data_IF_644970858705
#
_entry.id   IF_644970858705
#
_cell.length_a   1.000
_cell.length_b   1.000
_cell.length_c   1.000
_cell.angle_alpha   90.00
_cell.angle_beta   90.00
_cell.angle_gamma   90.00
#
_symmetry.space_group_name_H-M   'P 1'
#
loop_
_entity.id
_entity.type
_entity.pdbx_description
1 polymer ?
#
# COMPACT_ATOMS: atom_id res chain seq x y z
N UNK A 1 -14.03 4.66 22.92
CA UNK A 1 -13.00 4.20 21.90
C UNK A 1 -12.77 2.39 22.54
N UNK A 2 -13.52 1.99 21.17
CA UNK A 2 -13.66 0.27 21.61
C UNK A 2 -12.44 -0.76 21.13
N UNK A 3 -11.60 -1.26 22.22
CA UNK A 3 -10.32 -1.81 21.45
C UNK A 3 -10.36 -3.15 21.61
N UNK A 4 -10.38 -3.92 20.03
CA UNK A 4 -10.45 -5.56 20.30
C UNK A 4 -9.20 -6.49 19.91
N UNK A 5 -8.63 -7.51 20.40
CA UNK A 5 -7.45 -7.97 20.48
C UNK A 5 -7.71 -8.98 19.09
N UNK A 6 -6.83 -8.53 18.22
CA UNK A 6 -6.98 -9.51 17.25
C UNK A 6 -5.41 -10.23 16.99
N UNK A 7 -5.88 -11.50 16.39
CA UNK A 7 -4.50 -12.13 15.64
C UNK A 7 -4.58 -12.83 14.22
N UNK A 8 -5.53 -12.26 13.32
CA UNK A 8 -5.70 -11.76 11.93
C UNK A 8 -6.54 -10.90 11.29
N UNK A 9 -6.30 -10.77 10.09
CA UNK A 9 -7.26 -9.57 9.41
C UNK A 9 -7.59 -10.72 8.10
N UNK A 10 -9.12 -10.69 8.23
CA UNK A 10 -9.77 -11.17 7.56
C UNK A 10 -9.33 -12.84 6.81
N UNK A 11 -8.86 -13.53 7.80
CA UNK A 11 -8.84 -15.11 7.98
C UNK A 11 -7.55 -14.69 7.60
N UNK A 12 -6.50 -13.87 7.64
CA UNK A 12 -5.18 -14.19 7.93
C UNK A 12 -4.48 -13.90 8.65
N UNK A 13 -3.65 -14.51 9.16
CA UNK A 13 -3.09 -14.50 10.72
C UNK A 13 -1.85 -13.41 10.44
N UNK A 14 -1.60 -12.30 11.84
CA UNK A 14 -1.36 -11.65 11.56
C UNK A 14 0.50 -12.06 12.50
N UNK A 15 1.40 -11.21 12.01
CA UNK A 15 2.67 -11.25 12.80
C UNK A 15 3.84 -10.19 12.99
N UNK A 16 4.56 -10.21 14.20
CA UNK A 16 5.22 -9.11 14.28
C UNK A 16 6.61 -8.94 13.73
N UNK A 17 7.45 -8.74 13.07
CA UNK A 17 8.89 -9.00 12.36
C UNK A 17 9.70 -7.85 12.99
N UNK A 18 9.73 -7.04 13.96
CA UNK A 18 10.22 -6.13 14.73
C UNK A 18 10.51 -6.94 15.91
N UNK A 19 10.39 -7.79 16.35
CA UNK A 19 10.76 -8.56 17.67
C UNK A 19 11.86 -8.86 18.11
N UNK A 20 13.19 -8.48 17.26
CA UNK A 20 14.87 -8.52 17.34
C UNK A 20 15.14 -7.74 16.58
N UNK A 21 16.54 -7.34 16.67
CA UNK A 21 17.62 -6.63 15.76
C UNK A 21 17.32 -7.44 14.17
N UNK A 22 17.55 -7.25 13.20
CA UNK A 22 17.74 -7.90 12.43
C UNK A 22 16.46 -8.80 12.14
N UNK A 23 15.24 -8.84 11.88
CA UNK A 23 14.19 -9.55 12.56
C UNK A 23 13.64 -9.32 11.12
N UNK A 24 13.48 -7.48 10.76
CA UNK A 24 12.83 -7.11 9.56
C UNK A 24 12.81 -7.84 8.44
N UNK A 25 11.54 -8.11 7.87
CA UNK A 25 11.12 -8.75 6.66
C UNK A 25 12.30 -10.20 6.77
N UNK A 26 12.38 -10.97 7.59
CA UNK A 26 13.35 -12.47 7.66
C UNK A 26 12.55 -13.20 8.39
N UNK A 27 12.30 -12.84 9.94
CA UNK A 27 11.88 -13.47 10.72
C UNK A 27 10.61 -12.86 11.03
N UNK A 28 9.29 -13.25 11.85
CA UNK A 28 8.17 -12.78 12.48
C UNK A 28 7.86 -13.71 13.20
N UNK A 29 7.30 -13.31 14.92
CA UNK A 29 6.37 -14.18 15.83
C UNK A 29 4.91 -13.74 15.60
N UNK A 30 3.95 -14.64 15.84
CA UNK A 30 2.31 -14.23 16.04
C UNK A 30 2.37 -13.07 17.30
N UNK A 31 1.52 -12.30 16.55
CA UNK A 31 1.00 -11.14 17.67
C UNK A 31 -0.44 -11.02 17.21
N UNK A 32 -0.65 -10.19 18.46
CA UNK A 32 -1.91 -10.55 19.07
C UNK A 32 -2.29 -8.73 19.74
N UNK A 33 -2.63 -7.90 18.65
CA UNK A 33 -2.38 -6.41 18.86
C UNK A 33 -3.84 -5.94 19.61
N UNK A 34 -3.98 -4.78 20.55
CA UNK A 34 -5.48 -4.29 20.22
C UNK A 34 -5.80 -3.32 19.53
N UNK A 35 -6.89 -3.02 18.61
CA UNK A 35 -7.03 -2.24 17.40
C UNK A 35 -8.12 -1.99 17.81
N UNK A 36 -8.31 -0.30 17.68
CA UNK A 36 -9.87 0.38 17.56
C UNK A 36 -10.35 -0.86 16.97
N UNK A 37 -11.82 -0.77 17.15
CA UNK A 37 -12.79 -1.99 16.40
C UNK A 37 -13.43 -0.79 14.82
N UNK A 38 -13.36 -0.17 15.00
CA UNK A 38 -13.75 0.30 13.87
C UNK A 38 -12.97 0.65 12.73
N UNK A 39 -11.78 0.99 13.61
CA UNK A 39 -10.45 0.95 12.30
C UNK A 39 -10.43 -0.12 11.49
N UNK A 40 -10.11 -1.36 12.70
CA UNK A 40 -10.54 -2.45 12.30
C UNK A 40 -10.96 -3.19 11.12
N UNK A 41 -12.37 -2.99 11.40
CA UNK A 41 -13.34 -3.19 10.24
C UNK A 41 -12.89 -2.57 8.76
N UNK A 42 -11.84 -1.39 8.82
CA UNK A 42 -12.24 -0.46 7.58
C UNK A 42 -10.50 -1.83 7.48
N UNK A 43 -9.60 -2.04 7.95
CA UNK A 43 -8.49 -2.76 7.56
C UNK A 43 -8.67 -4.65 7.08
N UNK A 44 -10.02 -4.36 7.82
CA UNK A 44 -10.61 -5.83 7.38
C UNK A 44 -11.04 -5.70 5.87
N UNK A 45 -11.89 -4.55 5.55
CA UNK A 45 -11.89 -4.02 4.23
C UNK A 45 -10.92 -4.08 2.95
N UNK A 46 -9.21 -3.16 3.63
CA UNK A 46 -8.38 -2.96 2.91
C UNK A 46 -7.57 -4.57 2.39
N UNK A 47 -7.66 -5.15 3.78
CA UNK A 47 -6.84 -6.49 3.18
C UNK A 47 -7.64 -7.67 2.54
N UNK A 48 -9.03 -7.73 2.49
CA UNK A 48 -9.71 -8.02 1.37
C UNK A 48 -9.86 -7.39 0.20
N UNK A 49 -9.81 -6.47 -0.12
CA UNK A 49 -9.74 -5.74 -1.21
C UNK A 49 -7.86 -5.90 -1.90
N UNK A 50 -6.93 -6.11 -1.04
CA UNK A 50 -6.00 -6.46 -1.49
C UNK A 50 -5.62 -8.08 -1.95
N UNK A 51 -6.30 -8.68 -0.94
CA UNK A 51 -6.56 -10.26 -1.28
C UNK A 51 -6.97 -10.57 -2.80
N UNK A 52 -8.10 -9.84 -2.79
CA UNK A 52 -8.64 -9.72 -4.29
C UNK A 52 -7.63 -9.72 -5.37
N UNK A 53 -7.55 -8.34 -5.86
CA UNK A 53 -6.32 -7.90 -6.56
C UNK A 53 -4.97 -8.94 -6.45
N UNK A 54 -4.66 -9.78 -5.42
CA UNK A 54 -2.93 -10.10 -5.64
C UNK A 54 -3.73 -11.47 -6.10
N UNK A 55 -4.54 -12.11 -5.77
CA UNK A 55 -5.00 -14.01 -6.23
C UNK A 55 -5.61 -13.73 -7.81
N UNK A 56 -5.60 -12.74 -8.34
CA UNK A 56 -5.73 -12.09 -9.75
C UNK A 56 -4.20 -12.58 -10.51
N UNK A 57 -3.28 -12.03 -9.55
CA UNK A 57 -1.97 -12.20 -9.54
C UNK A 57 -1.30 -14.06 -9.60
N UNK A 58 -1.96 -14.40 -8.89
CA UNK A 58 -1.68 -15.86 -8.26
C UNK A 58 -0.93 -15.54 -6.75
N UNK A 59 -0.97 -14.75 -6.60
CA UNK A 59 -0.51 -13.96 -4.83
C UNK A 59 -1.35 -14.65 -3.89
N UNK A 60 -1.28 -15.70 -3.43
CA UNK A 60 -2.33 -15.89 -2.40
C UNK A 60 -1.99 -15.52 -1.08
N UNK A 61 -2.41 -14.84 -0.12
CA UNK A 61 -1.27 -14.39 0.89
C UNK A 61 -1.85 -15.34 2.17
N UNK A 62 -0.79 -15.60 2.70
CA UNK A 62 -0.66 -16.78 3.83
C UNK A 62 -0.02 -16.19 5.03
N UNK A 63 0.54 -14.81 5.26
CA UNK A 63 0.51 -14.06 6.34
C UNK A 63 0.77 -12.36 6.30
N UNK A 64 0.37 -11.67 7.45
CA UNK A 64 0.52 -10.66 7.17
C UNK A 64 1.21 -9.96 8.34
N UNK A 65 2.66 -9.55 7.91
CA UNK A 65 3.70 -9.42 8.88
C UNK A 65 3.78 -7.90 8.96
N UNK A 66 3.81 -6.99 10.41
CA UNK A 66 3.47 -5.58 10.76
C UNK A 66 4.60 -4.92 11.37
N UNK A 67 5.09 -4.07 11.39
CA UNK A 67 5.54 -3.23 12.53
C UNK A 67 5.23 -2.72 13.61
N UNK A 68 3.33 -2.63 13.66
CA UNK A 68 2.64 -2.33 14.41
C UNK A 68 1.40 -1.89 14.34
N UNK A 69 0.63 -1.98 15.35
CA UNK A 69 -0.59 -0.76 15.44
C UNK A 69 -0.74 0.25 16.27
N UNK A 70 -0.73 -0.07 17.58
CA UNK A 70 -0.35 0.59 18.76
C UNK A 70 1.28 0.67 19.72
N UNK A 71 1.20 2.15 19.99
CA UNK A 71 2.20 2.49 20.79
C UNK A 71 1.71 2.75 22.31
N UNK A 72 2.63 2.47 22.95
CA UNK A 72 2.81 2.85 24.64
C UNK A 72 2.80 4.37 24.60
N UNK A 73 1.80 4.85 25.87
CA UNK A 73 1.85 6.22 26.34
C UNK A 73 1.31 7.41 25.61
N UNK A 74 1.46 8.37 26.05
CA UNK A 74 0.52 9.57 25.12
C UNK A 74 1.06 10.33 24.25
N UNK A 75 0.84 10.37 23.06
CA UNK A 75 0.77 10.78 21.42
C UNK A 75 -0.19 11.47 20.94
N UNK A 76 -0.03 12.07 20.07
CA UNK A 76 -0.80 12.84 19.12
C UNK A 76 -1.12 11.66 18.06
N UNK A 77 -0.05 10.87 17.35
CA UNK A 77 -0.11 10.23 16.56
C UNK A 77 -1.49 8.99 16.61
N UNK A 78 -1.72 8.09 15.50
CA UNK A 78 -2.75 7.43 15.23
C UNK A 78 -2.50 6.43 16.02
N UNK A 79 -1.08 5.58 16.26
CA UNK A 79 -0.54 4.84 16.82
C UNK A 79 -0.81 4.58 18.62
N UNK A 80 -0.77 6.00 19.11
CA UNK A 80 -1.43 5.95 20.65
C UNK A 80 -2.41 5.83 20.63
N UNK A 81 -3.48 6.06 19.46
CA UNK A 81 -5.11 5.29 19.30
C UNK A 81 -5.09 4.22 19.44
N UNK A 82 -4.36 3.25 18.77
CA UNK A 82 -4.45 1.84 18.21
C UNK A 82 -5.65 2.18 16.28
N UNK A 83 -5.29 3.41 15.93
CA UNK A 83 -5.83 3.98 14.83
C UNK A 83 -4.74 3.76 13.39
N UNK A 84 -3.73 3.55 13.74
CA UNK A 84 -3.07 3.32 12.59
C UNK A 84 -2.20 2.01 12.19
N UNK A 85 -1.57 1.49 11.13
CA UNK A 85 -1.16 0.14 11.20
C UNK A 85 -0.02 0.03 10.21
N UNK A 86 0.93 -0.33 10.80
CA UNK A 86 2.77 -0.38 9.40
C UNK A 86 2.28 -1.97 9.04
N UNK A 87 2.35 -1.79 7.44
CA UNK A 87 2.40 -3.24 7.21
C UNK A 87 3.17 -3.76 6.47
N UNK A 88 4.74 -4.42 6.59
CA UNK A 88 6.03 -4.07 6.43
C UNK A 88 5.76 -5.40 5.31
N UNK A 89 5.37 -6.70 5.24
CA UNK A 89 5.17 -7.40 4.77
C UNK A 89 4.41 -8.38 4.23
N UNK A 90 4.36 -9.36 3.14
CA UNK A 90 3.03 -10.41 2.88
C UNK A 90 3.88 -11.53 2.48
N UNK A 91 3.52 -12.58 3.18
CA UNK A 91 3.77 -14.13 3.01
C UNK A 91 2.85 -14.69 2.41
N UNK A 92 3.44 -15.40 0.94
CA UNK A 92 2.68 -15.89 0.33
C UNK A 92 2.31 -17.30 0.36
N UNK A 93 1.24 -18.14 -0.19
CA UNK A 93 0.81 -19.46 -0.03
C UNK A 93 2.15 -20.68 -0.21
N UNK A 94 2.77 -20.36 -1.28
CA UNK A 94 4.06 -20.89 -1.97
C UNK A 94 5.32 -20.58 -0.86
N UNK A 95 5.22 -19.91 0.41
CA UNK A 95 6.66 -18.85 0.87
C UNK A 95 7.41 -18.15 0.19
N UNK A 96 7.26 -17.81 -1.02
CA UNK A 96 7.44 -16.49 -0.95
C UNK A 96 6.91 -15.45 -0.40
N UNK A 97 7.83 -13.71 -0.61
CA UNK A 97 7.24 -13.03 0.28
C UNK A 97 7.68 -11.68 -0.56
N UNK A 98 6.37 -10.35 -0.12
CA UNK A 98 6.69 -9.31 -0.79
C UNK A 98 7.16 -8.51 0.93
N UNK A 99 8.07 -7.87 0.64
CA UNK A 99 8.76 -6.88 1.72
C UNK A 99 8.60 -5.21 1.12
N UNK A 100 8.08 -4.30 2.24
CA UNK A 100 7.89 -3.23 2.14
C UNK A 100 9.31 -2.17 1.30
N UNK A 101 10.25 -2.58 1.77
CA UNK A 101 11.87 -1.75 1.43
C UNK A 101 12.10 -2.79 -0.10
N UNK A 102 11.08 -3.70 -0.32
CA UNK A 102 12.45 -4.00 -1.84
C UNK A 102 11.04 -3.19 -3.00
N UNK A 103 10.38 -1.87 -2.84
CA UNK A 103 9.50 -0.76 -3.59
C UNK A 103 11.01 -0.83 -4.95
N UNK A 104 12.19 -0.44 -4.57
CA UNK A 104 13.21 0.12 -5.64
C UNK A 104 12.82 -1.39 -6.99
N UNK A 105 13.06 -2.57 -6.61
CA UNK A 105 13.22 -3.90 -7.11
C UNK A 105 11.67 -4.36 -7.37
N UNK A 106 10.89 -4.34 -6.69
CA UNK A 106 9.95 -4.41 -6.90
C UNK A 106 8.68 -3.53 -6.99
N UNK A 107 8.66 -2.98 -7.56
CA UNK A 107 7.25 -1.60 -7.25
C UNK A 107 6.03 -1.95 -7.92
N UNK A 108 5.58 -2.99 -8.94
CA UNK A 108 4.57 -3.42 -9.34
C UNK A 108 3.55 -4.01 -8.06
N UNK A 109 3.82 -5.15 -7.71
CA UNK A 109 2.82 -5.55 -6.39
C UNK A 109 3.15 -4.73 -5.52
N UNK A 110 4.07 -3.46 -4.93
CA UNK A 110 4.29 -2.60 -4.11
C UNK A 110 3.11 -1.86 -4.32
N UNK A 111 2.76 -1.11 -5.79
CA UNK A 111 1.40 -0.49 -6.03
C UNK A 111 0.27 -0.95 -6.09
N UNK A 112 0.57 -2.11 -5.97
CA UNK A 112 -0.57 -2.89 -6.66
C UNK A 112 -1.29 -2.69 -4.74
N UNK A 113 -0.92 -3.23 -3.47
CA UNK A 113 -1.09 -2.83 -2.54
C UNK A 113 -1.31 -1.31 -1.86
N UNK A 114 -1.04 -0.42 -2.44
CA UNK A 114 -0.71 1.05 -1.89
C UNK A 114 -2.57 0.97 -2.61
N UNK A 115 -2.26 0.86 -4.16
CA UNK A 115 -3.48 1.44 -4.70
C UNK A 115 -4.70 0.81 -4.05
N UNK A 116 -4.55 -0.41 -3.30
CA UNK A 116 -5.92 -0.91 -2.78
C UNK A 116 -6.00 -0.68 -1.37
N UNK A 117 -4.64 -0.19 -0.60
CA UNK A 117 -5.03 0.59 0.89
C UNK A 117 -5.73 1.90 0.48
N UNK A 118 -5.17 2.58 -0.54
CA UNK A 118 -5.92 3.83 -0.68
C UNK A 118 -7.37 3.85 -0.72
N UNK A 119 -7.65 2.65 -1.87
CA UNK A 119 -9.35 3.07 -1.42
C UNK A 119 -10.01 2.85 0.13
N UNK A 120 -9.32 2.45 1.06
CA UNK A 120 -10.05 2.66 2.09
C UNK A 120 -9.32 3.61 3.16
N UNK A 121 -8.19 3.78 2.94
CA UNK A 121 -7.73 4.86 3.54
C UNK A 121 -7.33 6.27 2.86
N UNK A 122 -7.57 7.23 3.43
CA UNK A 122 -7.52 8.81 3.16
C UNK A 122 -5.45 9.47 3.35
N UNK A 123 -4.98 8.23 4.45
CA UNK A 123 -3.69 8.28 4.68
C UNK A 123 -2.87 6.90 4.30
N UNK A 124 -2.05 7.23 3.30
CA UNK A 124 -1.32 6.50 3.04
C UNK A 124 0.09 6.70 2.98
N UNK A 125 1.12 6.28 3.62
CA UNK A 125 2.63 6.76 4.00
C UNK A 125 3.10 5.38 3.14
N UNK A 126 4.11 6.25 1.91
CA UNK A 126 4.78 4.82 1.43
C UNK A 126 6.33 5.05 1.61
N UNK A 127 7.17 4.10 0.82
CA UNK A 127 8.94 4.43 0.57
C UNK A 127 9.53 5.37 0.25
N UNK A 128 9.19 6.50 -0.32
CA UNK A 128 9.39 7.68 -0.60
C UNK A 128 8.22 9.07 0.11
N UNK A 129 7.82 8.48 1.17
CA UNK A 129 7.25 9.80 2.07
C UNK A 129 8.73 10.59 2.33
N UNK A 130 9.36 9.80 3.63
CA UNK A 130 10.44 9.60 4.12
C UNK A 130 10.74 8.92 4.57
N UNK A 131 12.44 8.87 5.47
CA UNK A 131 13.13 7.57 5.96
C UNK A 131 12.98 6.60 6.52
N UNK A 132 11.74 6.80 7.66
CA UNK A 132 11.03 6.86 8.67
C UNK A 132 10.05 5.91 7.63
N UNK A 133 9.38 5.69 6.57
CA UNK A 133 8.47 4.93 6.21
C UNK A 133 9.28 3.85 4.83
N UNK A 134 10.61 4.10 4.35
CA UNK A 134 11.14 3.16 3.41
C UNK A 134 10.89 1.89 3.64
N UNK A 135 10.57 1.48 5.14
CA UNK A 135 10.91 -0.11 5.19
C UNK A 135 8.84 -0.68 5.62
N UNK A 136 8.30 0.04 4.77
CA UNK A 136 6.12 -0.21 5.80
C UNK A 136 5.34 0.74 4.92
N UNK A 137 4.27 0.00 4.89
CA UNK A 137 3.07 1.32 4.34
C UNK A 137 2.50 1.59 5.96
N UNK A 138 2.49 2.91 5.96
CA UNK A 138 1.76 3.51 7.28
C UNK A 138 0.29 3.58 6.76
N UNK A 139 -0.82 3.31 7.44
CA UNK A 139 -1.51 4.02 7.14
C UNK A 139 -2.77 3.64 8.44
N UNK A 140 -3.87 5.13 8.33
CA UNK A 140 -4.63 5.51 9.40
C UNK A 140 -6.06 5.87 9.14
N UNK A 141 -6.93 5.80 9.23
CA UNK A 141 -8.58 6.33 9.12
C UNK A 141 -8.50 7.66 9.99
N UNK A 142 -7.48 8.73 10.07
CA UNK A 142 -7.79 9.70 10.43
C UNK A 142 -8.03 10.99 9.05
N UNK A 143 -8.04 10.64 8.26
CA UNK A 143 -8.30 11.04 6.36
C UNK A 143 -9.41 10.34 6.07
N UNK A 144 -9.79 11.96 5.06
CA UNK A 144 -11.34 11.07 4.17
C UNK A 144 -10.68 10.24 2.89
N UNK A 145 -11.18 9.34 2.90
CA UNK A 145 -10.84 8.72 0.84
C UNK A 145 -11.25 9.34 0.06
N UNK A 146 -10.12 10.05 -0.52
CA UNK A 146 -9.98 11.13 -1.58
C UNK A 146 -8.37 11.55 -2.34
N UNK A 147 -8.46 11.85 -3.44
CA UNK A 147 -7.37 12.30 -3.90
C UNK A 147 -6.72 14.26 -3.17
N UNK A 148 -5.66 14.31 -2.77
CA UNK A 148 -5.59 16.06 -3.08
C UNK A 148 -4.29 16.19 -3.16
N UNK A 149 -4.23 17.19 -4.22
CA UNK A 149 -3.26 17.92 -4.59
C UNK A 149 -1.56 17.89 -3.47
N UNK A 150 -2.06 18.68 -2.62
CA UNK A 150 -1.45 19.69 -1.91
C UNK A 150 -1.03 18.30 -0.28
N UNK A 151 -1.10 16.60 -0.62
CA UNK A 151 -0.86 15.86 0.06
C UNK A 151 0.36 15.37 -0.29
N UNK A 152 1.64 15.04 -0.40
CA UNK A 152 3.21 15.10 -0.31
C UNK A 152 2.60 13.19 -0.84
N UNK A 153 1.81 12.53 0.21
CA UNK A 153 1.97 11.31 0.27
C UNK A 153 1.27 10.91 -1.08
N UNK A 154 -0.11 11.40 -1.31
CA UNK A 154 -1.27 11.21 -2.45
C UNK A 154 -0.33 11.65 -3.99
N UNK A 155 0.40 12.68 -3.79
CA UNK A 155 1.44 12.98 -5.21
C UNK A 155 2.39 11.80 -5.43
N UNK A 156 2.81 11.46 -4.47
CA UNK A 156 4.42 10.18 -4.39
C UNK A 156 3.49 9.23 -5.04
N UNK A 157 2.00 8.69 -4.76
CA UNK A 157 1.82 7.53 -5.23
C UNK A 157 1.45 7.86 -6.22
N UNK A 158 0.71 8.85 -6.74
CA UNK A 158 0.31 9.14 -8.26
C UNK A 158 1.39 9.67 -9.47
N UNK A 159 2.72 10.10 -8.73
CA UNK A 159 3.75 9.79 -9.84
C UNK A 159 4.51 8.50 -9.96
N UNK A 160 4.21 8.08 -8.58
CA UNK A 160 4.90 6.58 -9.32
C UNK A 160 4.00 5.72 -10.31
N UNK A 161 3.01 5.65 -9.60
CA UNK A 161 1.99 4.84 -10.60
C UNK A 161 1.99 5.44 -12.45
N UNK A 162 1.89 7.16 -12.58
CA UNK A 162 2.25 7.43 -13.70
C UNK A 162 3.34 7.22 -14.59
N UNK A 163 4.63 7.03 -14.12
CA UNK A 163 5.55 6.60 -14.11
C UNK A 163 6.17 5.17 -14.28
N UNK A 164 5.36 4.52 -13.54
CA UNK A 164 5.93 3.05 -13.25
C UNK A 164 4.80 1.82 -14.24
N UNK A 165 3.29 2.07 -14.17
CA UNK A 165 2.43 1.41 -14.29
C UNK A 165 2.07 2.12 -15.81
N UNK A 166 2.50 3.59 -16.08
CA UNK A 166 1.80 4.18 -17.44
C UNK A 166 2.45 4.46 -18.35
N UNK A 167 3.93 4.37 -17.67
CA UNK A 167 5.25 4.60 -18.82
C UNK A 167 4.78 6.56 -19.41
N UNK A 168 4.31 7.33 -17.87
CA UNK A 168 4.96 8.68 -18.33
C UNK A 168 5.72 9.42 -17.57
N UNK A 169 6.99 10.26 -18.77
CA UNK A 169 7.59 11.22 -18.01
C UNK A 169 6.85 12.14 -17.12
N UNK A 170 7.25 12.58 -16.02
CA UNK A 170 6.60 13.77 -14.98
C UNK A 170 7.52 14.40 -14.88
N UNK A 171 8.72 14.48 -15.48
CA UNK A 171 9.80 15.64 -15.34
C UNK A 171 11.13 15.44 -14.66
N UNK A 172 12.12 16.37 -14.69
CA UNK A 172 13.44 15.49 -14.57
C UNK A 172 13.31 15.22 -12.82
N UNK A 173 12.43 15.91 -12.11
CA UNK A 173 12.80 15.91 -10.61
C UNK A 173 12.27 14.02 -10.55
N UNK A 174 11.83 13.75 -10.70
CA UNK A 174 10.74 12.20 -10.67
C UNK A 174 9.54 12.56 -9.76
N UNK A 175 9.94 11.52 -8.92
CA UNK A 175 8.45 11.68 -7.55
C UNK A 175 9.15 12.30 -7.10
N UNK A 176 8.58 13.25 -6.50
CA UNK A 176 9.17 14.56 -5.65
C UNK A 176 7.77 14.67 -4.66
N UNK A 177 7.00 14.49 -4.74
CA UNK A 177 5.73 14.42 -3.58
C UNK A 177 4.95 16.14 -3.96
N UNK A 178 5.59 16.65 -4.95
CA UNK A 178 4.83 18.18 -5.35
C UNK A 178 4.23 17.96 -7.25
N UNK A 179 3.36 18.28 -6.35
CA UNK A 179 2.09 18.44 -7.89
C UNK A 179 2.08 19.58 -8.83
N UNK A 180 3.34 19.52 -9.70
CA UNK A 180 3.93 20.54 -11.11
C UNK A 180 3.09 20.09 -12.04
N UNK A 181 3.54 20.94 -13.18
CA UNK A 181 2.88 21.03 -14.46
C UNK A 181 2.90 19.59 -15.01
N UNK A 182 3.99 19.37 -14.48
CA UNK A 182 5.03 17.58 -15.86
C UNK A 182 3.93 16.72 -14.93
N UNK A 183 3.38 16.76 -13.64
CA UNK A 183 2.44 15.82 -13.19
C UNK A 183 0.80 16.04 -13.20
N UNK A 184 0.87 16.79 -13.57
CA UNK A 184 -0.51 17.31 -14.28
C UNK A 184 -1.11 17.38 -15.76
N UNK A 185 0.18 17.39 -16.11
CA UNK A 185 -0.05 16.84 -17.76
C UNK A 185 -0.09 15.45 -18.37
N UNK A 186 1.13 14.81 -17.24
CA UNK A 186 0.78 13.06 -17.53
C UNK A 186 -0.78 12.49 -17.18
N UNK A 187 -1.03 13.14 -15.80
CA UNK A 187 -2.11 12.20 -15.29
C UNK A 187 -3.14 13.25 -16.31
N UNK A 188 -3.42 13.99 -16.90
CA UNK A 188 -4.24 14.34 -18.52
C UNK A 188 -4.28 13.37 -18.99
N UNK A 189 -3.02 13.30 -19.51
CA UNK A 189 -3.14 11.92 -20.72
C UNK A 189 -3.44 10.51 -20.16
N UNK A 190 -3.07 9.95 -18.79
CA UNK A 190 -3.41 9.51 -18.20
C UNK A 190 -4.69 9.22 -18.15
N UNK A 191 -5.86 10.14 -17.16
CA UNK A 191 -7.09 10.10 -17.56
C UNK A 191 -7.76 9.99 -18.64
N UNK A 192 -7.53 10.32 -19.49
CA UNK A 192 -7.98 10.42 -20.77
C UNK A 192 -7.95 8.78 -21.95
N UNK A 193 -6.81 8.37 -21.25
CA UNK A 193 -6.70 7.01 -21.19
C UNK A 193 -7.78 5.98 -20.87
N UNK A 194 -7.26 6.23 -19.45
CA UNK A 194 -8.55 5.30 -18.85
C UNK A 194 -10.37 6.00 -18.76
N UNK A 195 -10.28 7.00 -19.25
CA UNK A 195 -11.82 7.28 -19.24
C UNK A 195 -12.50 8.16 -18.42
N UNK A 196 -11.81 8.74 -17.47
CA UNK A 196 -11.95 9.62 -15.80
C UNK A 196 -12.12 10.73 -15.98
N UNK A 197 -12.83 11.38 -15.66
CA UNK A 197 -12.93 12.48 -14.82
C UNK A 197 -12.00 13.09 -13.58
N UNK A 198 -11.65 14.42 -13.10
CA UNK A 198 -11.04 14.68 -12.19
C UNK A 198 -10.49 13.73 -11.17
N UNK A 199 -9.05 13.41 -10.84
CA UNK A 199 -9.14 12.67 -9.27
C UNK A 199 -9.43 13.45 -7.94
N UNK A 200 -10.10 14.58 -8.23
CA UNK A 200 -10.66 15.40 -7.43
C UNK A 200 -11.96 14.78 -6.91
N UNK A 201 -12.83 14.08 -8.13
CA UNK A 201 -14.24 13.61 -7.87
C UNK A 201 -13.61 11.90 -7.08
N UNK A 202 -14.82 11.75 -6.34
CA UNK A 202 -13.92 10.09 -5.35
C UNK A 202 -14.36 9.46 -6.38
N UNK A 203 -15.58 8.96 -6.85
CA UNK A 203 -15.53 7.97 -7.71
C UNK A 203 -14.42 7.89 -9.00
N UNK A 204 -14.08 8.89 -9.49
CA UNK A 204 -12.47 8.99 -10.54
C UNK A 204 -11.19 8.68 -9.86
N UNK A 205 -11.07 9.12 -8.16
CA UNK A 205 -10.53 8.58 -7.81
C UNK A 205 -10.42 6.71 -7.37
N UNK A 206 -11.33 6.23 -7.05
CA UNK A 206 -11.34 4.96 -7.13
C UNK A 206 -11.35 4.82 -7.77
N UNK A 207 -11.77 4.69 -9.25
CA UNK A 207 -11.60 4.25 -10.21
C UNK A 207 -10.01 4.18 -11.16
N UNK A 208 -9.39 5.15 -10.38
CA UNK A 208 -7.95 5.65 -11.07
C UNK A 208 -7.04 4.02 -10.08
N UNK A 209 -7.80 3.82 -8.59
CA UNK A 209 -6.86 3.08 -7.96
C UNK A 209 -7.10 1.99 -8.65
N UNK A 210 -8.65 1.35 -8.83
CA UNK A 210 -8.80 0.37 -9.13
C UNK A 210 -7.99 -0.40 -10.38
N UNK A 211 -7.96 0.54 -11.91
CA UNK A 211 -6.97 0.53 -13.15
C UNK A 211 -5.85 0.28 -12.09
N UNK A 212 -4.75 1.12 -11.39
CA UNK A 212 -3.82 1.10 -11.21
C UNK A 212 -3.37 -0.54 -10.56
N UNK A 213 -4.02 -1.00 -9.23
CA UNK A 213 -4.19 -2.03 -9.01
C UNK A 213 -3.96 -3.54 -10.26
N UNK A 214 -4.75 -3.36 -10.79
CA UNK A 214 -5.20 -4.14 -12.01
C UNK A 214 -3.86 -4.11 -12.86
N UNK A 215 -3.56 -3.02 -13.47
CA UNK A 215 -2.10 -2.74 -14.20
C UNK A 215 -1.03 -3.10 -13.64
N UNK A 216 -0.61 -2.97 -12.19
CA UNK A 216 -0.08 -3.45 -11.52
C UNK A 216 0.74 -4.75 -11.53
N UNK A 217 -0.64 -5.18 -11.25
CA UNK A 217 -0.54 -6.97 -11.09
C UNK A 217 -0.42 -7.66 -12.41
N UNK A 218 -0.61 -7.08 -13.66
CA UNK A 218 -0.51 -7.59 -14.94
C UNK A 218 0.84 -7.27 -15.30
N UNK A 219 1.57 -6.40 -15.09
CA UNK A 219 3.01 -6.36 -14.94
C UNK A 219 3.97 -6.74 -14.11
N UNK A 220 3.54 -6.95 -12.62
CA UNK A 220 4.24 -7.85 -12.03
C UNK A 220 3.90 -9.35 -12.15
N UNK A 221 3.16 -10.45 -12.81
CA UNK A 221 3.01 -11.65 -13.62
C UNK A 221 3.43 -11.42 -14.88
N UNK A 222 4.14 -10.46 -15.34
CA UNK A 222 5.20 -10.56 -16.58
C UNK A 222 5.97 -10.27 -16.37
N UNK A 223 7.10 -9.69 -15.49
CA UNK A 223 8.13 -9.78 -14.89
C UNK A 223 8.58 -11.50 -14.83
N UNK A 224 7.22 -12.17 -14.16
CA UNK A 224 8.29 -13.86 -13.25
C UNK A 224 7.78 -14.36 -14.39
N UNK A 225 7.22 -14.12 -15.40
CA UNK A 225 6.73 -15.35 -16.93
C UNK A 225 7.59 -15.19 -17.71
N UNK A 226 8.69 -13.98 -17.81
CA UNK A 226 10.26 -13.93 -18.48
C UNK A 226 11.36 -14.66 -17.52
N UNK A 227 11.19 -14.98 -17.02
CA UNK A 227 12.02 -15.89 -16.10
C UNK A 227 11.71 -17.06 -15.88
N UNK A 228 10.94 -17.86 -16.47
CA UNK A 228 10.42 -19.20 -16.02
C UNK A 228 11.40 -20.05 -17.29
N UNK A 229 12.08 -21.25 -16.92
CA UNK A 229 13.37 -22.32 -17.52
C UNK A 229 12.40 -22.30 -19.25
N UNK A 230 13.52 -21.78 -19.73
CA UNK A 230 12.97 -22.49 -21.21
C UNK A 230 13.48 -23.63 -21.29
N UNK A 231 12.15 -24.87 -21.83
CA UNK A 231 12.24 -25.96 -22.10
C UNK A 231 12.96 -26.22 -23.27
#
# INVERSE_FOLDING_TARGET
>A
MTLVRVDNISGISLFYDRFKSGSYGNEAVAMRPFIDQKFFGICEKAVATIRDALSKGEYEIKQIWSGGVGRSGNGRSYHHKNRAFDLDALIFADNTKWVANTFPDRPYIYLAIEACLRTKFGTVLNYDYNKAHEDHFHFDNGTTVRFKREARSHVLFLQHTLMKLFNQDIGESGADGIFGPDTDAALSRVRKQINIGGLSGKQNWLRYLEVCAEVAILNEKSIVSVDGPSA
#
